data_IF_333967467716
#
_entry.id   IF_333967467716
#
_cell.length_a   1.000
_cell.length_b   1.000
_cell.length_c   1.000
_cell.angle_alpha   90.00
_cell.angle_beta   90.00
_cell.angle_gamma   90.00
#
_symmetry.space_group_name_H-M   'P 1'
#
loop_
_entity.id
_entity.type
_entity.pdbx_description
1 polymer ?
#
# COMPACT_ATOMS: atom_id res chain seq x y z
N UNK A 1 20.83 48.16 85.92
CA UNK A 1 19.74 49.23 86.16
C UNK A 1 19.37 48.81 85.01
N UNK A 2 17.95 47.95 85.15
CA UNK A 2 17.07 47.39 85.86
C UNK A 2 15.50 47.12 85.57
N UNK A 3 14.94 46.09 85.99
CA UNK A 3 13.53 45.93 85.15
C UNK A 3 13.38 45.26 84.17
N UNK A 4 13.06 44.01 83.45
CA UNK A 4 11.48 43.67 84.73
C UNK A 4 10.25 43.17 83.43
N UNK A 5 10.11 42.45 82.80
CA UNK A 5 8.34 42.36 82.08
C UNK A 5 8.43 40.74 81.96
N UNK A 6 7.97 40.24 82.68
CA UNK A 6 7.95 38.31 82.02
C UNK A 6 6.47 38.75 81.34
N UNK A 7 6.28 37.48 79.84
CA UNK A 7 5.51 36.73 79.76
C UNK A 7 5.62 35.34 79.13
N UNK A 8 5.28 33.87 79.51
CA UNK A 8 5.14 33.23 78.91
C UNK A 8 4.03 32.65 78.11
N UNK A 9 3.96 32.11 76.87
CA UNK A 9 2.83 31.10 76.33
C UNK A 9 3.35 30.89 75.14
N UNK A 10 3.32 29.09 75.46
CA UNK A 10 2.58 28.57 74.33
C UNK A 10 3.88 28.29 72.97
N UNK A 11 4.02 26.83 72.83
CA UNK A 11 4.34 26.63 71.55
C UNK A 11 3.39 26.07 70.56
N UNK A 12 4.18 26.19 69.70
CA UNK A 12 4.15 25.77 68.09
C UNK A 12 4.41 24.98 67.28
N UNK A 13 5.28 24.15 66.64
CA UNK A 13 6.64 23.48 65.99
C UNK A 13 6.14 23.90 64.51
N UNK A 14 6.97 24.71 64.10
CA UNK A 14 6.79 24.75 62.52
C UNK A 14 8.42 23.96 61.67
N UNK A 15 7.90 22.67 61.90
CA UNK A 15 8.73 22.00 60.46
C UNK A 15 9.41 22.66 59.41
N UNK A 16 10.17 22.49 59.23
CA UNK A 16 10.38 23.31 57.54
C UNK A 16 10.01 22.47 56.63
N UNK A 17 8.77 23.35 55.77
CA UNK A 17 8.11 22.69 54.59
C UNK A 17 9.61 22.12 53.83
N UNK A 18 9.40 20.91 53.10
CA UNK A 18 10.26 20.29 51.81
C UNK A 18 9.37 20.85 50.85
N UNK A 19 10.19 21.94 49.83
CA UNK A 19 9.49 22.37 48.75
C UNK A 19 9.04 21.34 47.47
N UNK A 20 7.95 21.24 47.85
CA UNK A 20 7.25 20.25 46.72
C UNK A 20 7.74 20.71 45.01
N UNK A 21 7.78 20.21 44.27
CA UNK A 21 8.57 20.63 42.86
C UNK A 21 7.04 20.89 42.35
N UNK A 22 7.10 21.89 41.65
CA UNK A 22 5.73 22.79 41.14
C UNK A 22 5.11 21.70 39.85
N UNK A 23 3.90 21.07 40.27
CA UNK A 23 2.82 20.58 39.01
C UNK A 23 2.64 21.28 37.73
N UNK A 24 3.61 20.63 36.79
CA UNK A 24 2.84 21.08 35.32
C UNK A 24 1.67 21.18 35.35
N UNK A 25 0.76 21.76 34.93
CA UNK A 25 -0.65 21.88 34.33
C UNK A 25 -0.67 20.32 33.74
N UNK A 26 -1.76 19.55 34.12
CA UNK A 26 -1.87 18.48 33.95
C UNK A 26 -3.03 18.88 32.50
N UNK A 27 -2.49 19.29 30.97
CA UNK A 27 -3.42 19.52 29.73
C UNK A 27 -4.37 18.40 30.22
N UNK A 28 -5.42 18.74 30.38
CA UNK A 28 -6.48 17.17 29.95
C UNK A 28 -6.30 17.01 28.81
N UNK A 29 -6.65 15.61 28.53
CA UNK A 29 -6.35 15.29 27.12
C UNK A 29 -8.13 15.47 26.33
N UNK A 30 -8.09 16.08 25.26
CA UNK A 30 -8.86 16.90 24.46
C UNK A 30 -9.91 15.67 24.43
N UNK A 31 -11.56 16.07 24.67
CA UNK A 31 -12.14 15.04 24.41
C UNK A 31 -11.89 14.09 23.60
N UNK A 32 -12.89 12.47 23.38
CA UNK A 32 -12.52 11.95 22.25
C UNK A 32 -13.64 12.24 21.25
N UNK A 33 -13.08 12.78 20.04
CA UNK A 33 -13.79 13.04 18.53
C UNK A 33 -14.96 12.23 18.72
N UNK A 34 -15.99 13.22 18.43
CA UNK A 34 -17.37 12.49 18.29
C UNK A 34 -17.34 11.08 17.23
N UNK A 35 -17.90 10.09 17.28
CA UNK A 35 -18.06 8.95 16.45
C UNK A 35 -18.35 9.44 14.79
N UNK A 36 -19.27 10.04 14.63
CA UNK A 36 -19.67 10.36 13.46
C UNK A 36 -18.70 11.69 13.03
N UNK A 37 -17.63 12.48 13.64
CA UNK A 37 -16.70 13.46 13.19
C UNK A 37 -15.38 12.35 12.82
N UNK A 38 -15.19 11.36 13.16
CA UNK A 38 -14.16 10.63 13.24
C UNK A 38 -14.66 9.41 11.44
N UNK A 39 -15.91 8.95 11.63
CA UNK A 39 -16.48 8.50 10.39
C UNK A 39 -15.66 9.53 8.60
N UNK A 40 -16.42 10.69 9.50
CA UNK A 40 -16.17 11.78 8.09
C UNK A 40 -15.27 12.15 7.69
N UNK A 41 -14.74 12.37 9.11
CA UNK A 41 -13.32 12.17 8.34
C UNK A 41 -12.07 11.38 7.29
N UNK A 42 -12.43 9.71 7.63
CA UNK A 42 -11.98 8.82 7.37
C UNK A 42 -12.86 8.39 5.66
N UNK A 43 -13.90 8.75 5.68
CA UNK A 43 -14.79 8.61 4.17
C UNK A 43 -13.99 9.67 3.58
N UNK A 44 -14.13 10.84 3.63
CA UNK A 44 -13.18 12.27 3.13
C UNK A 44 -11.89 12.08 2.56
N UNK A 45 -11.46 10.86 3.09
CA UNK A 45 -10.05 10.12 2.76
C UNK A 45 -9.95 9.22 2.06
N UNK A 46 -10.73 8.22 2.64
CA UNK A 46 -11.11 6.70 1.72
C UNK A 46 -11.55 7.00 -0.10
N UNK A 47 -12.75 7.66 -0.08
CA UNK A 47 -13.32 8.07 -1.10
C UNK A 47 -12.52 8.36 -1.90
N UNK A 48 -11.99 9.43 -1.76
CA UNK A 48 -10.62 10.15 -3.05
C UNK A 48 -9.36 8.95 -3.22
N UNK A 49 -9.25 8.26 -2.18
CA UNK A 49 -8.28 7.67 -1.91
C UNK A 49 -8.11 5.70 -2.74
N UNK A 50 -9.48 5.56 -2.90
CA UNK A 50 -10.10 4.76 -3.55
C UNK A 50 -10.37 4.76 -4.91
N UNK A 51 -10.83 6.27 -5.47
CA UNK A 51 -10.75 6.60 -6.71
C UNK A 51 -9.82 7.23 -7.19
N UNK A 52 -8.55 7.54 -6.52
CA UNK A 52 -6.96 7.48 -6.93
C UNK A 52 -6.15 5.99 -6.80
N UNK A 53 -6.55 5.12 -6.61
CA UNK A 53 -6.21 4.12 -6.75
C UNK A 53 -6.56 3.33 -7.83
N UNK A 54 -8.05 3.44 -8.23
CA UNK A 54 -8.45 2.88 -8.97
C UNK A 54 -8.63 3.66 -10.91
N UNK A 55 -7.98 4.81 -10.61
CA UNK A 55 -7.74 5.61 -11.55
C UNK A 55 -6.17 5.30 -12.27
N UNK A 56 -5.25 4.89 -10.95
CA UNK A 56 -3.65 4.51 -11.23
C UNK A 56 -3.62 3.38 -11.92
N UNK A 57 -4.36 2.08 -11.27
CA UNK A 57 -4.78 0.82 -11.70
C UNK A 57 -5.15 0.98 -13.20
N UNK A 58 -5.74 1.56 -13.35
CA UNK A 58 -6.68 1.11 -15.02
C UNK A 58 -5.73 1.75 -16.16
N UNK A 59 -4.65 2.69 -15.64
CA UNK A 59 -3.85 2.58 -16.25
C UNK A 59 -2.58 1.55 -16.72
N UNK A 60 -2.15 0.46 -16.33
CA UNK A 60 -2.12 -1.11 -16.37
C UNK A 60 -3.18 -1.52 -17.01
N UNK A 61 -4.26 -1.55 -17.08
CA UNK A 61 -5.33 -2.58 -17.63
C UNK A 61 -5.46 -2.19 -18.95
N UNK A 62 -5.57 -0.35 -19.11
CA UNK A 62 -5.42 -0.26 -20.60
C UNK A 62 -4.12 -0.35 -21.37
N UNK A 63 -2.99 -0.15 -20.86
CA UNK A 63 -1.93 -0.64 -21.41
C UNK A 63 -2.00 -2.16 -22.08
N UNK A 64 -2.77 -2.89 -20.88
CA UNK A 64 -2.20 -4.63 -21.39
C UNK A 64 -3.58 -4.77 -22.67
N UNK A 65 -4.97 -3.96 -22.41
CA UNK A 65 -5.88 -4.15 -23.40
C UNK A 65 -5.58 -3.71 -24.94
N UNK A 66 -4.54 -2.48 -25.11
CA UNK A 66 -4.10 -1.94 -26.41
C UNK A 66 -2.95 -2.78 -26.89
N UNK A 67 -2.25 -3.80 -25.96
CA UNK A 67 -1.45 -4.94 -25.79
C UNK A 67 -1.93 -6.03 -26.96
N UNK A 68 -3.02 -6.50 -26.77
CA UNK A 68 -3.90 -6.92 -26.51
C UNK A 68 -4.35 -7.21 -28.36
N UNK A 69 -4.82 -6.19 -28.86
CA UNK A 69 -5.05 -6.03 -30.17
C UNK A 69 -4.10 -6.03 -31.03
N UNK A 70 -2.63 -5.97 -30.73
CA UNK A 70 -1.59 -6.27 -31.49
C UNK A 70 -1.34 -8.29 -31.64
N UNK A 71 -1.99 -8.76 -31.10
CA UNK A 71 -1.97 -10.42 -31.08
C UNK A 71 -1.68 -11.17 -29.55
N UNK A 72 -1.84 -12.47 -29.85
CA UNK A 72 -1.69 -13.19 -28.76
C UNK A 72 -0.24 -13.19 -27.64
N UNK A 73 0.69 -12.79 -28.55
CA UNK A 73 2.14 -13.35 -28.31
C UNK A 73 2.59 -11.76 -27.71
N UNK A 74 1.66 -10.70 -27.83
CA UNK A 74 2.02 -9.49 -27.41
C UNK A 74 1.70 -9.20 -25.88
N UNK A 75 0.26 -9.80 -25.74
CA UNK A 75 -0.37 -9.77 -24.84
C UNK A 75 0.26 -10.31 -23.62
N UNK A 76 0.55 -11.85 -24.11
CA UNK A 76 1.03 -12.56 -23.33
C UNK A 76 2.49 -11.90 -22.51
N UNK A 77 3.21 -11.46 -23.82
CA UNK A 77 4.26 -10.88 -23.45
C UNK A 77 4.32 -9.15 -22.40
N UNK A 78 3.27 -8.41 -22.83
CA UNK A 78 2.75 -7.76 -22.18
C UNK A 78 2.23 -7.94 -20.59
N UNK A 79 1.94 -8.76 -20.72
CA UNK A 79 0.93 -9.51 -18.92
C UNK A 79 2.43 -9.88 -18.29
N UNK A 80 2.87 -10.71 -18.26
CA UNK A 80 4.05 -11.75 -18.18
C UNK A 80 5.33 -10.55 -17.55
N UNK A 81 5.62 -9.66 -18.39
CA UNK A 81 6.42 -8.27 -18.11
C UNK A 81 5.90 -7.46 -17.20
N UNK A 82 4.70 -7.12 -16.93
CA UNK A 82 3.72 -6.25 -16.15
C UNK A 82 4.41 -7.00 -14.76
N UNK A 83 2.81 -8.34 -14.84
CA UNK A 83 3.17 -8.92 -13.17
C UNK A 83 5.04 -9.51 -12.91
N UNK A 84 5.89 -9.38 -13.56
CA UNK A 84 7.30 -9.81 -13.45
C UNK A 84 7.63 -8.66 -12.89
N UNK A 85 7.57 -6.90 -13.42
CA UNK A 85 7.90 -5.71 -12.86
C UNK A 85 7.57 -5.27 -12.02
N UNK A 86 5.84 -6.04 -11.77
CA UNK A 86 4.89 -5.14 -10.35
C UNK A 86 5.85 -6.18 -9.39
N UNK A 87 6.29 -7.53 -9.14
CA UNK A 87 7.15 -8.26 -8.15
C UNK A 87 8.30 -7.69 -7.94
N UNK A 88 8.91 -7.38 -9.17
CA UNK A 88 10.48 -7.05 -9.04
C UNK A 88 10.79 -5.40 -8.65
N UNK A 89 9.75 -4.72 -8.96
CA UNK A 89 9.75 -3.01 -9.44
C UNK A 89 8.76 -2.81 -8.33
N UNK A 90 7.44 -2.61 -8.99
CA UNK A 90 6.92 -0.98 -8.77
C UNK A 90 6.19 -1.59 -6.99
N UNK A 91 6.00 -2.99 -6.93
CA UNK A 91 6.17 -3.57 -5.12
C UNK A 91 7.01 -2.91 -4.39
N UNK A 92 8.43 -3.02 -4.68
CA UNK A 92 9.12 -2.74 -4.10
C UNK A 92 9.50 -1.13 -3.23
N UNK A 93 9.10 -0.01 -4.76
CA UNK A 93 8.40 1.22 -4.55
C UNK A 93 7.76 1.70 -3.71
N UNK A 94 6.59 0.75 -3.73
CA UNK A 94 5.48 0.99 -3.35
C UNK A 94 5.37 0.60 -1.56
N UNK A 95 6.02 -0.31 -1.56
CA UNK A 95 6.72 -0.70 -0.18
C UNK A 95 7.57 0.34 0.66
N UNK A 96 8.66 0.42 -0.23
CA UNK A 96 9.48 1.58 0.57
C UNK A 96 8.90 3.42 0.51
N UNK A 97 8.14 3.96 -0.34
CA UNK A 97 7.04 4.78 -0.13
C UNK A 97 6.30 5.19 0.69
N UNK A 98 5.98 3.88 1.42
CA UNK A 98 5.12 3.74 2.26
C UNK A 98 5.63 3.87 3.17
N UNK A 99 6.62 4.23 3.84
CA UNK A 99 7.25 4.93 4.99
C UNK A 99 7.00 6.01 5.19
N UNK A 100 7.00 6.75 4.22
CA UNK A 100 6.56 8.10 4.48
C UNK A 100 5.01 8.59 5.26
N UNK A 101 4.43 7.48 5.04
CA UNK A 101 2.56 7.27 5.76
C UNK A 101 3.17 7.07 7.12
N UNK A 102 4.07 7.09 7.84
CA UNK A 102 4.52 7.44 9.18
C UNK A 102 5.57 8.47 9.46
N UNK A 103 6.46 8.76 8.53
CA UNK A 103 7.66 9.92 8.90
C UNK A 103 6.62 11.13 8.83
N UNK A 104 5.67 11.34 7.32
CA UNK A 104 4.81 12.99 7.01
C UNK A 104 3.87 12.70 8.13
N UNK A 105 3.01 11.86 8.08
CA UNK A 105 1.84 11.86 9.19
C UNK A 105 1.90 12.01 10.28
N UNK A 106 3.20 11.56 11.23
CA UNK A 106 3.46 11.94 12.40
C UNK A 106 3.95 12.92 12.43
N UNK A 107 4.70 13.47 11.83
CA UNK A 107 5.32 14.94 11.27
C UNK A 107 3.93 15.67 10.98
N UNK A 108 3.44 15.77 10.47
CA UNK A 108 2.13 16.19 10.13
C UNK A 108 1.18 16.98 11.66
N UNK A 109 0.89 15.18 12.18
CA UNK A 109 -0.04 16.13 13.91
C UNK A 109 0.98 16.51 14.64
N UNK A 110 2.23 16.50 14.72
CA UNK A 110 3.20 17.30 15.03
C UNK A 110 3.39 18.90 14.95
N UNK A 111 2.59 19.23 13.96
CA UNK A 111 2.91 20.06 13.05
C UNK A 111 4.17 20.79 12.86
N UNK A 112 4.94 20.18 12.53
CA UNK A 112 6.56 20.09 11.95
C UNK A 112 6.64 20.35 10.49
N UNK A 113 5.85 20.99 9.73
CA UNK A 113 5.68 21.09 8.31
C UNK A 113 6.57 20.83 7.63
N UNK A 114 7.72 21.65 8.08
CA UNK A 114 8.95 21.85 7.17
C UNK A 114 9.93 20.07 6.94
N UNK A 115 9.86 19.41 8.28
CA UNK A 115 10.11 17.83 8.48
C UNK A 115 9.48 16.95 7.23
N UNK A 116 7.98 17.02 6.74
CA UNK A 116 7.28 16.61 5.44
C UNK A 116 8.02 16.90 4.41
N UNK A 117 8.56 18.34 3.73
CA UNK A 117 9.54 17.85 2.81
C UNK A 117 10.50 17.54 2.86
N UNK A 118 11.42 17.39 3.95
CA UNK A 118 12.74 16.66 4.72
C UNK A 118 12.33 14.99 4.36
N UNK A 119 11.51 14.56 4.81
CA UNK A 119 11.07 13.53 4.88
C UNK A 119 10.46 12.88 2.99
N UNK A 120 9.76 13.97 2.27
CA UNK A 120 9.87 13.55 1.16
C UNK A 120 10.88 13.36 0.06
N UNK A 121 11.81 14.66 0.34
CA UNK A 121 13.16 14.74 -0.17
C UNK A 121 13.97 13.23 -0.31
N UNK A 122 13.88 12.91 1.27
CA UNK A 122 14.79 11.69 1.33
C UNK A 122 14.29 10.41 1.02
N UNK A 123 12.80 10.18 1.07
CA UNK A 123 12.41 8.87 0.49
C UNK A 123 12.55 8.86 -1.07
N UNK A 124 11.99 10.42 -2.18
CA UNK A 124 13.08 10.30 -3.59
C UNK A 124 14.54 10.30 -3.68
N UNK A 125 15.32 10.43 -2.87
CA UNK A 125 16.91 9.92 -2.83
C UNK A 125 16.57 8.51 -2.69
N UNK A 126 16.51 7.51 -1.58
CA UNK A 126 16.01 6.45 -1.48
C UNK A 126 15.37 5.66 -2.68
N UNK A 127 14.18 6.11 -2.79
CA UNK A 127 13.98 5.26 -4.08
C UNK A 127 14.35 5.54 -5.48
N UNK A 128 15.35 6.66 -5.68
CA UNK A 128 15.51 6.95 -7.07
C UNK A 128 17.23 5.99 -7.04
N UNK A 129 17.52 5.93 -6.10
CA UNK A 129 19.02 5.31 -5.66
C UNK A 129 18.56 3.54 -5.75
N UNK A 130 17.72 2.94 -5.03
CA UNK A 130 17.11 1.84 -5.15
C UNK A 130 16.17 1.64 -6.63
N UNK A 131 15.86 2.34 -7.26
CA UNK A 131 15.30 2.56 -8.67
C UNK A 131 16.44 1.72 -9.72
N UNK A 132 17.69 1.96 -9.40
CA UNK A 132 19.02 1.53 -10.28
C UNK A 132 19.16 0.22 -10.43
N UNK A 133 19.22 -0.70 -9.11
CA UNK A 133 18.94 -2.32 -9.07
C UNK A 133 18.07 -2.81 -10.07
N UNK A 134 16.74 -2.35 -9.48
CA UNK A 134 15.59 -2.59 -10.04
C UNK A 134 15.58 -2.60 -11.50
N UNK A 135 15.66 -1.33 -12.14
CA UNK A 135 15.63 -0.98 -13.39
C UNK A 135 16.73 -2.17 -14.08
N UNK A 136 18.31 -2.20 -13.40
CA UNK A 136 18.97 -3.72 -13.77
C UNK A 136 17.94 -4.86 -13.85
N UNK A 137 17.38 -5.46 -12.74
CA UNK A 137 16.60 -6.76 -12.99
C UNK A 137 15.71 -6.81 -14.26
N UNK A 138 14.91 -5.55 -14.40
CA UNK A 138 14.13 -5.49 -15.25
C UNK A 138 14.63 -5.13 -16.75
N UNK A 139 15.90 -5.01 -16.99
CA UNK A 139 16.80 -4.91 -18.28
C UNK A 139 17.05 -6.22 -18.63
N UNK A 140 16.91 -7.27 -17.67
CA UNK A 140 17.53 -8.74 -17.80
C UNK A 140 16.08 -9.32 -18.01
N UNK A 141 14.94 -8.77 -17.63
CA UNK A 141 13.60 -9.99 -17.58
C UNK A 141 13.45 -11.43 -18.58
N UNK A 142 14.09 -10.63 -19.74
CA UNK A 142 14.11 -12.12 -20.80
C UNK A 142 15.03 -12.92 -20.36
N UNK A 143 16.01 -12.60 -20.05
CA UNK A 143 17.07 -13.79 -20.31
C UNK A 143 16.83 -14.42 -18.57
N UNK A 144 16.17 -13.58 -17.74
CA UNK A 144 15.51 -14.56 -16.37
C UNK A 144 14.65 -15.54 -16.80
N UNK A 145 13.22 -14.82 -17.25
CA UNK A 145 12.07 -16.14 -17.73
C UNK A 145 12.72 -17.01 -18.23
N UNK A 146 13.49 -16.55 -20.11
CA UNK A 146 14.22 -18.03 -20.50
C UNK A 146 15.12 -19.14 -19.44
N UNK A 147 15.60 -18.26 -18.62
CA UNK A 147 16.47 -19.03 -17.29
C UNK A 147 15.44 -20.05 -16.48
N UNK A 148 14.13 -19.35 -16.31
CA UNK A 148 13.36 -19.92 -15.70
C UNK A 148 12.34 -20.76 -16.07
N UNK A 149 12.56 -21.13 -17.42
CA UNK A 149 12.02 -22.27 -18.69
C UNK A 149 10.74 -21.72 -19.00
N UNK A 150 10.26 -20.31 -19.18
CA UNK A 150 9.30 -20.09 -19.84
C UNK A 150 9.88 -19.82 -21.42
N UNK A 151 8.91 -19.64 -22.06
CA UNK A 151 8.63 -20.00 -23.94
C UNK A 151 9.85 -18.91 -24.03
N UNK A 152 10.69 -19.17 -24.99
CA UNK A 152 11.67 -18.35 -25.46
C UNK A 152 11.02 -17.01 -26.57
N UNK A 153 9.91 -17.40 -27.00
CA UNK A 153 9.22 -16.12 -27.70
C UNK A 153 8.47 -15.04 -27.07
N UNK A 154 8.16 -15.74 -25.94
CA UNK A 154 7.12 -14.73 -24.72
C UNK A 154 8.20 -14.39 -24.03
N UNK A 155 9.51 -14.80 -23.78
CA UNK A 155 10.07 -13.97 -22.68
C UNK A 155 10.82 -13.19 -23.28
N UNK A 156 11.47 -12.95 -25.02
CA UNK A 156 11.62 -12.25 -25.81
C UNK A 156 10.74 -11.17 -25.53
N UNK A 157 9.61 -11.21 -25.79
CA UNK A 157 8.32 -10.31 -26.04
C UNK A 157 8.64 -9.08 -24.28
N UNK A 158 8.30 -10.00 -23.83
CA UNK A 158 8.38 -9.46 -21.66
C UNK A 158 9.83 -8.95 -21.51
N UNK A 159 10.98 -9.25 -22.26
CA UNK A 159 11.94 -8.57 -21.94
C UNK A 159 12.05 -7.10 -22.63
N UNK A 160 11.34 -7.48 -24.11
CA UNK A 160 11.30 -6.09 -24.73
C UNK A 160 10.51 -5.07 -23.98
N UNK A 161 9.20 -5.63 -23.37
CA UNK A 161 8.27 -4.91 -22.92
C UNK A 161 9.06 -4.01 -21.56
N UNK A 162 9.49 -4.63 -20.47
CA UNK A 162 9.98 -4.64 -19.23
C UNK A 162 11.33 -3.69 -19.53
N UNK A 163 12.01 -3.45 -20.75
CA UNK A 163 13.03 -2.62 -21.21
C UNK A 163 12.56 -1.33 -21.00
N UNK A 164 11.21 -0.97 -22.21
CA UNK A 164 10.37 -0.04 -22.18
C UNK A 164 9.82 0.63 -21.16
N UNK A 165 9.55 -0.14 -20.13
CA UNK A 165 8.86 0.00 -18.82
C UNK A 165 9.97 0.77 -17.46
N UNK A 166 11.19 0.66 -17.66
CA UNK A 166 11.81 1.02 -17.11
C UNK A 166 12.17 2.78 -16.29
N UNK A 167 11.81 3.64 -17.88
CA UNK A 167 11.84 4.91 -17.77
C UNK A 167 10.45 5.62 -16.99
N UNK A 168 9.47 4.41 -16.37
CA UNK A 168 8.42 4.90 -15.57
C UNK A 168 8.20 3.90 -14.46
N UNK A 169 9.68 3.16 -14.18
CA UNK A 169 9.75 3.04 -12.79
C UNK A 169 10.07 4.28 -11.84
N UNK A 170 11.10 5.31 -12.75
CA UNK A 170 11.59 5.78 -11.76
C UNK A 170 10.46 7.03 -11.83
N UNK A 171 9.84 7.17 -12.29
CA UNK A 171 8.17 8.04 -12.46
C UNK A 171 7.20 7.40 -11.62
N UNK A 172 7.81 6.18 -11.25
CA UNK A 172 6.28 5.78 -10.03
C UNK A 172 6.80 5.51 -8.53
N UNK A 173 8.53 5.66 -8.78
CA UNK A 173 9.07 6.11 -7.20
C UNK A 173 8.64 7.47 -6.83
N UNK A 174 8.79 8.45 -7.65
CA UNK A 174 8.67 9.89 -7.65
C UNK A 174 7.06 10.02 -7.50
N UNK A 175 6.41 9.29 -8.22
CA UNK A 175 4.91 9.40 -7.88
C UNK A 175 4.20 8.82 -6.52
N UNK A 176 5.06 7.68 -6.00
CA UNK A 176 4.90 7.50 -4.58
C UNK A 176 5.20 8.45 -3.65
N UNK A 177 6.31 9.22 -3.43
CA UNK A 177 6.99 10.38 -3.20
C UNK A 177 5.62 11.10 -2.65
N UNK A 178 5.47 11.89 -3.96
CA UNK A 178 4.50 12.68 -4.24
C UNK A 178 2.94 12.69 -3.71
N UNK A 179 3.03 11.58 -3.87
CA UNK A 179 1.02 10.72 -3.43
C UNK A 179 1.61 10.92 -1.89
N UNK A 180 2.03 9.99 -1.06
CA UNK A 180 2.58 10.13 0.28
C UNK A 180 2.55 11.48 1.02
N UNK A 181 3.45 12.04 0.27
CA UNK A 181 3.04 13.86 0.85
C UNK A 181 1.98 14.91 1.06
N UNK A 182 1.38 14.20 0.07
CA UNK A 182 -0.03 15.17 -0.16
C UNK A 182 -1.21 14.59 1.05
N UNK A 183 -0.76 13.30 0.91
CA UNK A 183 -2.23 12.61 1.29
C UNK A 183 -2.21 12.56 2.75
N UNK A 184 -0.63 12.51 3.43
CA UNK A 184 -0.30 12.62 4.41
C UNK A 184 -1.02 13.96 5.56
N UNK A 185 -0.79 14.76 4.85
CA UNK A 185 -1.53 16.15 4.82
C UNK A 185 -3.00 16.32 5.08
N UNK A 186 -3.71 15.12 4.97
CA UNK A 186 -5.36 15.07 4.33
C UNK A 186 -5.55 15.72 3.02
N UNK A 187 -4.55 15.58 2.16
CA UNK A 187 -4.42 16.57 0.83
C UNK A 187 -5.01 15.34 -0.50
N UNK A 188 -5.95 14.97 -0.42
CA UNK A 188 -5.65 13.73 -2.00
C UNK A 188 -7.10 14.19 -2.73
N UNK A 189 -7.51 15.75 -2.68
CA UNK A 189 -8.05 16.09 -4.28
C UNK A 189 -7.06 15.92 -5.25
N UNK A 190 -6.09 16.68 -5.05
CA UNK A 190 -5.14 16.51 -6.53
C UNK A 190 -4.86 15.33 -6.63
N UNK A 191 -4.67 14.52 -5.82
CA UNK A 191 -4.41 13.14 -6.40
C UNK A 191 -5.27 12.47 -7.13
N UNK A 192 -6.47 12.70 -7.29
CA UNK A 192 -8.05 12.40 -7.75
C UNK A 192 -7.79 12.80 -9.42
N UNK A 193 -7.62 13.79 -9.35
CA UNK A 193 -7.49 15.21 -10.72
C UNK A 193 -6.61 14.78 -11.43
N UNK A 194 -5.01 14.69 -10.82
CA UNK A 194 -3.95 14.81 -11.55
C UNK A 194 -4.43 12.93 -12.19
N UNK A 195 -4.51 12.00 -11.48
CA UNK A 195 -4.71 10.66 -11.55
C UNK A 195 -5.79 10.30 -12.89
N UNK A 196 -6.83 11.15 -12.83
CA UNK A 196 -7.90 10.93 -13.89
C UNK A 196 -7.72 11.85 -15.17
N UNK A 197 -6.92 12.85 -15.06
CA UNK A 197 -6.25 13.37 -16.41
C UNK A 197 -5.10 12.92 -17.34
N UNK A 198 -4.43 12.29 -16.24
CA UNK A 198 -3.58 11.27 -16.20
C UNK A 198 -3.96 9.83 -17.28
N UNK A 199 -5.21 9.25 -16.75
CA UNK A 199 -5.87 8.02 -17.52
C UNK A 199 -6.57 8.47 -18.70
N UNK A 200 -7.09 9.78 -19.18
CA UNK A 200 -7.41 10.62 -19.92
C UNK A 200 -6.49 10.14 -21.22
N UNK A 201 -5.30 11.36 -20.63
CA UNK A 201 -4.28 11.31 -21.99
C UNK A 201 -3.90 10.21 -21.96
N UNK A 202 -3.41 8.99 -20.85
CA UNK A 202 -3.20 8.08 -21.51
C UNK A 202 -3.67 6.80 -21.90
N UNK A 203 -5.11 6.82 -22.45
CA UNK A 203 -6.20 6.41 -23.26
C UNK A 203 -5.61 7.09 -24.71
N UNK A 204 -5.18 8.18 -24.53
CA UNK A 204 -4.89 9.01 -25.52
C UNK A 204 -4.16 8.44 -26.10
N UNK A 205 -2.75 8.53 -25.57
CA UNK A 205 -0.90 8.15 -25.56
C UNK A 205 -1.24 6.99 -26.42
N UNK A 206 -1.84 5.89 -25.88
CA UNK A 206 -1.35 4.50 -26.16
C UNK A 206 -2.01 4.43 -27.54
N UNK A 207 -3.43 4.95 -27.97
CA UNK A 207 -3.89 5.18 -29.21
C UNK A 207 -2.69 5.73 -30.35
N UNK A 208 -2.34 6.60 -29.98
CA UNK A 208 -1.26 7.05 -31.10
C UNK A 208 -0.57 6.64 -30.66
N UNK A 209 0.49 6.11 -29.63
CA UNK A 209 1.96 5.52 -30.09
C UNK A 209 1.34 3.63 -30.65
N UNK A 210 -0.03 3.51 -30.32
CA UNK A 210 -0.12 1.63 -31.22
C UNK A 210 -0.22 2.01 -32.68
N UNK A 211 -0.98 3.09 -33.05
CA UNK A 211 -1.61 3.55 -33.86
C UNK A 211 -0.51 4.20 -35.15
N UNK A 212 -0.24 5.40 -34.53
CA UNK A 212 0.70 6.47 -35.37
C UNK A 212 2.62 5.72 -35.73
N UNK A 213 3.27 5.22 -34.11
CA UNK A 213 4.27 4.79 -34.05
C UNK A 213 4.17 3.52 -34.28
N UNK A 214 4.74 2.43 -35.43
CA UNK A 214 4.98 0.90 -35.69
C UNK A 214 6.04 0.75 -34.66
N UNK A 215 5.91 0.91 -33.08
CA UNK A 215 6.84 0.48 -32.69
C UNK A 215 6.25 -0.79 -31.49
N UNK A 216 4.59 -1.35 -32.11
CA UNK A 216 4.72 -2.49 -31.80
C UNK A 216 4.07 -2.67 -30.06
N UNK A 217 4.32 -3.82 -29.40
CA UNK A 217 4.17 -3.68 -28.04
C UNK A 217 5.26 -2.84 -26.87
N UNK A 218 5.88 -2.57 -27.73
CA UNK A 218 7.15 -1.31 -26.78
C UNK A 218 6.07 -0.11 -26.52
N UNK A 219 4.67 0.25 -27.60
CA UNK A 219 4.19 1.09 -27.53
C UNK A 219 3.32 1.66 -26.26
N UNK A 220 2.98 0.17 -25.69
CA UNK A 220 2.14 0.07 -24.56
C UNK A 220 2.90 0.21 -23.22
N UNK A 221 4.23 -0.15 -23.17
CA UNK A 221 4.79 -0.24 -21.95
C UNK A 221 5.86 1.83 -21.97
N UNK A 222 5.86 2.30 -22.85
CA UNK A 222 6.31 3.57 -23.56
C UNK A 222 4.78 4.30 -22.63
N UNK A 223 4.12 4.51 -23.43
CA UNK A 223 2.78 5.17 -22.81
C UNK A 223 2.76 4.81 -21.29
N UNK A 224 2.40 3.86 -20.73
CA UNK A 224 2.76 3.84 -19.21
C UNK A 224 3.63 4.78 -18.65
N UNK A 225 5.06 4.67 -19.04
CA UNK A 225 5.84 5.16 -18.59
C UNK A 225 5.75 6.79 -18.51
N UNK A 226 5.23 7.27 -20.06
CA UNK A 226 4.92 8.63 -20.27
C UNK A 226 4.00 9.08 -19.37
N UNK A 227 2.97 8.47 -18.82
CA UNK A 227 1.61 8.82 -18.42
C UNK A 227 2.35 8.85 -16.66
N UNK A 228 3.26 8.17 -16.80
CA UNK A 228 3.55 8.00 -14.99
C UNK A 228 3.95 9.24 -14.85
N UNK A 229 4.73 9.63 -15.51
CA UNK A 229 5.80 11.18 -15.61
C UNK A 229 5.27 12.16 -15.57
N UNK A 230 3.44 12.00 -16.68
CA UNK A 230 3.17 13.22 -16.35
C UNK A 230 2.38 13.46 -15.11
N UNK A 231 1.58 12.66 -14.99
CA UNK A 231 1.16 12.62 -13.21
C UNK A 231 2.03 13.34 -12.18
N UNK A 232 3.70 12.34 -12.15
CA UNK A 232 4.54 13.34 -11.32
C UNK A 232 4.56 14.61 -11.70
N UNK A 233 4.82 15.14 -12.97
CA UNK A 233 5.05 16.77 -13.57
C UNK A 233 3.45 17.49 -13.13
N UNK A 234 2.48 16.44 -12.74
CA UNK A 234 1.49 17.31 -12.56
C UNK A 234 1.10 17.95 -10.92
N UNK A 235 1.75 16.51 -10.27
CA UNK A 235 1.81 16.88 -9.06
C UNK A 235 2.80 17.70 -8.00
N UNK A 236 3.85 17.45 -9.22
CA UNK A 236 4.92 18.59 -8.45
C UNK A 236 4.72 19.89 -8.75
N UNK A 237 4.27 20.37 -10.06
CA UNK A 237 3.57 21.65 -10.49
C UNK A 237 2.34 21.70 -8.71
N UNK A 238 1.44 21.24 -8.89
CA UNK A 238 0.86 21.73 -8.08
C UNK A 238 1.35 22.04 -6.60
N UNK A 239 2.49 20.75 -5.97
CA UNK A 239 3.41 21.38 -4.98
C UNK A 239 3.75 22.81 -4.87
N UNK A 240 4.74 22.75 -5.84
CA UNK A 240 5.10 23.92 -6.38
C UNK A 240 4.59 25.17 -6.37
N UNK A 241 3.16 25.47 -6.92
CA UNK A 241 2.42 26.30 -6.99
C UNK A 241 1.55 26.04 -5.39
N UNK A 242 0.77 25.31 -5.07
CA UNK A 242 -0.21 25.78 -3.88
C UNK A 242 0.72 25.92 -2.52
N UNK A 243 -0.75 26.51 -2.02
CA UNK A 243 0.38 27.03 -0.29
C UNK A 243 0.24 25.92 0.61
N UNK A 244 -0.03 25.01 0.18
CA UNK A 244 0.52 23.64 0.94
C UNK A 244 2.18 23.21 0.76
N UNK A 245 2.08 23.32 -0.34
CA UNK A 245 3.78 23.36 -0.54
C UNK A 245 4.58 24.13 -0.01
N UNK A 246 4.12 25.40 -0.40
CA UNK A 246 5.37 26.87 0.68
C UNK A 246 4.97 26.66 1.76
N UNK A 247 4.18 25.72 2.58
CA UNK A 247 4.33 25.78 3.91
C UNK A 247 4.81 24.09 4.36
N UNK A 248 5.09 23.28 3.18
CA UNK A 248 5.68 21.73 4.08
C UNK A 248 6.86 21.39 3.13
N UNK A 249 6.76 21.89 2.14
CA UNK A 249 8.22 22.26 1.24
C UNK A 249 9.21 22.73 1.50
N UNK A 250 10.17 22.98 2.43
CA UNK A 250 11.73 24.23 3.02
C UNK A 250 12.12 24.64 1.48
N UNK A 251 12.01 23.68 0.70
CA UNK A 251 13.19 23.72 -0.27
C UNK A 251 14.24 22.70 -0.41
N UNK A 252 14.82 22.25 -1.31
CA UNK A 252 15.41 21.03 -1.29
C UNK A 252 17.10 21.37 0.16
N UNK A 253 17.05 20.61 0.83
CA UNK A 253 17.99 20.26 2.15
C UNK A 253 19.12 19.02 2.24
N UNK A 254 20.21 19.44 1.91
CA UNK A 254 21.43 18.65 2.58
C UNK A 254 20.99 17.55 3.84
N UNK A 255 20.46 18.07 4.73
CA UNK A 255 19.71 17.11 5.49
C UNK A 255 19.22 16.20 5.37
N UNK A 256 17.83 15.95 3.92
CA UNK A 256 17.61 15.10 3.48
C UNK A 256 18.44 14.00 3.02
N UNK A 257 19.69 14.18 2.79
CA UNK A 257 20.83 13.67 2.14
C UNK A 257 21.80 13.01 3.39
N UNK A 258 21.69 13.42 4.38
CA UNK A 258 23.02 13.25 5.69
C UNK A 258 22.45 11.76 6.02
N UNK A 259 23.58 10.91 6.06
CA UNK A 259 23.72 9.04 5.76
C UNK A 259 22.69 8.99 7.24
N UNK A 260 22.97 9.18 8.13
CA UNK A 260 22.48 9.14 9.81
C UNK A 260 20.99 8.70 9.60
N UNK A 261 20.49 10.13 8.78
CA UNK A 261 18.99 10.00 8.76
C UNK A 261 18.46 8.97 7.39
N UNK A 262 19.29 8.94 6.12
CA UNK A 262 18.99 7.65 5.54
C UNK A 262 18.94 6.53 6.07
N UNK A 263 19.18 6.08 7.01
CA UNK A 263 19.55 5.15 7.94
C UNK A 263 18.20 4.88 8.59
N UNK A 264 17.68 6.07 8.89
CA UNK A 264 16.37 5.70 10.01
C UNK A 264 15.54 5.89 9.29
N UNK A 265 15.63 6.31 7.59
CA UNK A 265 13.99 6.20 6.55
C UNK A 265 14.67 4.74 6.41
N UNK A 266 15.50 3.94 6.28
CA UNK A 266 16.06 2.58 5.81
C UNK A 266 15.12 1.88 7.02
N UNK A 267 15.74 2.21 7.74
CA UNK A 267 15.09 0.98 9.28
C UNK A 267 13.70 0.85 9.13
N UNK A 268 12.69 1.77 8.36
CA UNK A 268 11.19 1.47 8.34
C UNK A 268 11.19 1.24 6.97
N UNK A 269 11.33 1.86 5.75
CA UNK A 269 11.12 1.85 4.34
C UNK A 269 11.90 0.23 3.95
N UNK A 270 12.83 -0.60 4.47
CA UNK A 270 12.78 -1.91 4.50
C UNK A 270 11.70 -2.93 5.14
N UNK A 271 11.41 -3.04 6.14
CA UNK A 271 10.47 -3.41 6.93
C UNK A 271 8.77 -2.95 6.39
N UNK A 272 8.40 -1.81 5.71
CA UNK A 272 7.57 -1.71 4.71
C UNK A 272 7.79 -2.23 3.33
N UNK A 273 8.58 -2.46 2.95
CA UNK A 273 8.78 -3.06 1.65
C UNK A 273 8.76 -4.82 1.64
N UNK A 274 9.45 -5.29 2.55
CA UNK A 274 8.72 -6.87 3.06
C UNK A 274 7.14 -6.81 3.70
N UNK A 275 6.64 -6.11 4.22
CA UNK A 275 5.21 -6.10 4.44
C UNK A 275 4.15 -5.67 3.22
N UNK A 276 4.55 -5.20 1.92
CA UNK A 276 4.13 -4.93 1.26
C UNK A 276 4.13 -6.24 -0.08
N UNK A 277 5.41 -6.68 -0.09
CA UNK A 277 6.07 -7.71 -0.76
C UNK A 277 5.89 -9.20 -0.68
N UNK A 278 5.73 -9.67 0.35
CA UNK A 278 6.07 -10.71 0.99
C UNK A 278 4.51 -11.05 0.84
N UNK A 279 3.50 -10.36 0.72
CA UNK A 279 1.61 -10.67 0.33
C UNK A 279 1.88 -11.05 -1.25
N UNK A 280 2.00 -9.75 -1.70
CA UNK A 280 2.23 -9.36 -3.17
C UNK A 280 2.54 -10.85 -3.99
N UNK A 281 4.46 -11.35 -3.30
CA UNK A 281 4.74 -11.96 -4.46
C UNK A 281 3.88 -13.82 -3.76
N UNK A 282 3.67 -13.67 -2.91
CA UNK A 282 2.75 -14.73 -2.37
C UNK A 282 1.56 -14.64 -3.21
N UNK A 283 0.63 -14.32 -3.60
CA UNK A 283 -0.23 -14.30 -5.07
C UNK A 283 0.33 -14.66 -6.23
N UNK A 284 1.29 -14.18 -6.62
CA UNK A 284 1.85 -14.47 -8.01
C UNK A 284 2.80 -15.91 -7.94
N UNK A 285 3.16 -16.16 -7.12
CA UNK A 285 3.64 -17.38 -6.60
C UNK A 285 2.29 -18.70 -6.46
N UNK A 286 1.26 -18.41 -6.14
CA UNK A 286 0.15 -19.30 -6.43
C UNK A 286 -0.44 -19.20 -7.79
N UNK A 287 -0.31 -18.33 -8.75
CA UNK A 287 -0.51 -18.49 -10.29
C UNK A 287 0.59 -19.14 -10.65
N UNK A 288 1.86 -19.34 -10.05
CA UNK A 288 2.83 -19.99 -10.61
C UNK A 288 2.54 -21.16 -10.50
N UNK A 289 2.48 -21.28 -9.33
CA UNK A 289 2.10 -23.22 -9.05
C UNK A 289 0.61 -23.58 -9.69
N UNK A 290 0.21 -23.20 -9.66
CA UNK A 290 -1.09 -23.53 -11.07
C UNK A 290 -0.44 -23.71 -12.01
N UNK A 291 0.58 -23.57 -12.92
CA UNK A 291 1.19 -24.07 -13.93
C UNK A 291 2.05 -25.45 -13.73
N UNK A 292 1.97 -26.15 -12.59
CA UNK A 292 2.42 -27.49 -12.50
C UNK A 292 1.07 -28.40 -11.83
N UNK A 293 0.07 -27.78 -12.35
CA UNK A 293 -1.29 -28.60 -11.70
C UNK A 293 -1.67 -29.78 -13.40
N UNK A 294 -2.24 -30.80 -13.18
CA UNK A 294 -2.43 -31.36 -13.88
C UNK A 294 -3.28 -31.15 -15.58
N UNK A 295 -3.97 -29.69 -15.55
CA UNK A 295 -4.29 -28.97 -16.38
C UNK A 295 -4.29 -27.85 -16.10
N UNK A 296 -2.55 -27.30 -16.80
CA UNK A 296 -1.94 -26.42 -16.21
C UNK A 296 -2.30 -25.14 -17.37
N UNK A 297 -3.03 -25.08 -18.18
CA UNK A 297 -3.63 -24.29 -19.20
C UNK A 297 -5.08 -23.54 -18.31
N UNK A 298 -5.58 -24.54 -18.11
CA UNK A 298 -6.91 -24.04 -17.27
C UNK A 298 -6.31 -23.62 -15.80
N UNK A 299 -6.04 -24.33 -15.43
CA UNK A 299 -5.77 -23.66 -13.85
C UNK A 299 -4.61 -22.47 -14.25
N UNK A 300 -4.19 -21.82 -14.39
CA UNK A 300 -3.08 -21.18 -14.22
C UNK A 300 -4.48 -19.78 -15.08
N UNK A 301 -4.47 -19.91 -16.18
CA UNK A 301 -6.31 -18.84 -16.77
C UNK A 301 -7.15 -19.28 -15.84
N UNK A 302 -7.74 -19.88 -14.87
CA UNK A 302 -8.61 -19.53 -13.42
C UNK A 302 -7.62 -18.41 -12.54
N UNK A 303 -7.09 -19.07 -12.32
CA UNK A 303 -6.24 -17.96 -11.04
C UNK A 303 -5.07 -16.48 -11.57
N UNK A 304 -5.30 -16.89 -12.80
CA UNK A 304 -4.71 -15.41 -13.42
C UNK A 304 -6.15 -14.39 -13.35
N UNK A 305 -7.35 -15.12 -13.48
CA UNK A 305 -8.17 -14.43 -13.40
C UNK A 305 -9.15 -13.91 -12.21
N UNK A 306 -8.73 -14.87 -11.33
CA UNK A 306 -9.03 -14.77 -9.94
C UNK A 306 -8.22 -13.37 -9.59
N UNK A 307 -6.90 -13.34 -9.45
CA UNK A 307 -6.30 -12.68 -9.54
C UNK A 307 -6.34 -11.38 -10.01
N UNK A 308 -6.52 -11.05 -11.06
CA UNK A 308 -6.97 -9.74 -11.55
C UNK A 308 -8.02 -9.13 -11.34
N UNK A 309 -8.83 -10.38 -10.60
CA UNK A 309 -10.45 -9.87 -10.35
C UNK A 309 -10.13 -9.35 -8.54
N UNK A 310 -9.23 -9.87 -8.06
CA UNK A 310 -8.85 -9.95 -6.72
C UNK A 310 -8.03 -8.21 -6.50
N UNK A 311 -7.36 -7.92 -8.02
CA UNK A 311 -6.33 -6.73 -7.79
C UNK A 311 -7.11 -5.20 -7.94
N UNK A 312 -8.82 -5.59 -8.51
CA UNK A 312 -9.50 -4.58 -8.90
C UNK A 312 -10.11 -4.16 -7.66
N UNK A 313 -10.49 -5.42 -7.18
CA UNK A 313 -10.69 -5.42 -5.49
C UNK A 313 -10.29 -4.43 -4.73
N UNK A 314 -8.98 -5.07 -4.47
CA UNK A 314 -7.90 -4.57 -4.11
C UNK A 314 -8.17 -2.78 -3.61
N UNK A 315 -8.38 -2.59 -4.85
CA UNK A 315 -8.28 -0.63 -4.74
C UNK A 315 -9.44 -0.30 -4.04
N UNK A 316 -10.16 -1.01 -3.29
CA UNK A 316 -10.82 -0.44 -2.54
C UNK A 316 -10.21 -0.80 -1.00
N UNK A 317 -10.28 -1.65 -0.48
CA UNK A 317 -9.24 -1.41 0.95
C UNK A 317 -8.38 -1.53 1.16
N UNK A 318 -7.14 -0.99 -0.24
CA UNK A 318 -6.05 -0.23 -0.29
C UNK A 318 -6.41 1.47 0.32
N UNK A 319 -7.29 2.00 -0.55
CA UNK A 319 -8.00 3.20 -0.18
C UNK A 319 -8.44 3.39 0.98
N UNK A 320 -8.89 2.56 1.71
CA UNK A 320 -9.12 2.40 3.39
C UNK A 320 -8.10 2.36 4.18
N UNK A 321 -6.95 1.36 3.86
CA UNK A 321 -5.67 1.32 4.44
C UNK A 321 -4.87 2.56 4.30
N UNK A 322 -4.89 3.40 3.37
CA UNK A 322 -3.89 4.47 3.28
C UNK A 322 -4.99 5.59 4.23
N UNK A 323 -6.28 5.49 4.23
CA UNK A 323 -6.88 6.24 4.97
C UNK A 323 -6.45 6.30 6.44
N UNK A 324 -6.76 4.98 7.10
CA UNK A 324 -6.61 4.64 8.57
C UNK A 324 -5.13 5.14 9.09
N UNK A 325 -4.10 4.60 7.97
CA UNK A 325 -3.10 5.37 7.84
C UNK A 325 -2.40 6.36 8.26
N UNK A 326 -3.11 6.94 7.10
CA UNK A 326 -3.18 8.92 7.89
C UNK A 326 -3.96 9.29 9.03
N UNK A 327 -4.77 8.73 9.13
CA UNK A 327 -5.55 9.24 10.53
C UNK A 327 -4.93 9.00 11.92
N UNK A 328 -3.91 7.52 11.75
CA UNK A 328 -3.73 6.94 13.12
C UNK A 328 -2.15 7.59 13.32
N UNK A 329 -1.12 7.64 12.05
CA UNK A 329 -0.16 8.93 11.99
C UNK A 329 -0.12 10.19 12.88
N UNK A 330 -1.20 10.59 11.71
CA UNK A 330 -1.56 12.45 12.55
C UNK A 330 -1.87 12.07 14.03
N UNK A 331 -2.87 11.47 14.34
CA UNK A 331 -3.38 11.54 15.79
C UNK A 331 -2.25 11.50 17.06
N UNK A 332 -1.15 10.13 16.42
CA UNK A 332 0.16 9.33 17.05
C UNK A 332 0.67 10.93 16.74
N UNK A 333 1.21 11.40 16.15
CA UNK A 333 2.09 12.61 15.82
C UNK A 333 1.39 14.09 16.56
N UNK A 334 0.32 13.95 16.74
CA UNK A 334 -0.53 15.20 17.26
C UNK A 334 -0.56 14.86 18.88
N UNK A 335 -0.29 13.98 19.75
CA UNK A 335 -0.14 13.37 21.06
C UNK A 335 -1.71 13.26 21.63
N UNK A 336 -2.66 12.37 20.87
CA UNK A 336 -3.69 11.81 20.82
C UNK A 336 -3.75 10.54 21.01
N UNK A 337 -3.40 9.58 21.75
CA UNK A 337 -3.73 8.31 21.63
C UNK A 337 -5.26 7.92 21.73
N UNK A 338 -5.89 8.38 22.47
CA UNK A 338 -7.93 8.13 22.22
C UNK A 338 -7.80 8.45 20.82
N UNK A 339 -7.97 9.01 20.66
CA UNK A 339 -8.08 9.52 18.99
C UNK A 339 -7.44 8.82 18.08
N UNK A 340 -6.07 8.32 18.44
CA UNK A 340 -6.02 6.82 17.35
C UNK A 340 -6.54 5.49 17.41
N UNK A 341 -6.92 5.37 18.79
CA UNK A 341 -7.25 4.07 18.97
C UNK A 341 -8.90 3.94 18.45
N UNK A 342 -9.49 5.06 18.50
CA UNK A 342 -11.01 5.56 17.67
C UNK A 342 -10.79 5.41 16.45
N UNK A 343 -9.84 5.95 15.44
CA UNK A 343 -9.61 5.84 14.21
C UNK A 343 -9.59 4.36 13.74
N UNK A 344 -9.06 3.48 14.73
CA UNK A 344 -8.54 2.30 14.32
C UNK A 344 -9.68 1.11 14.32
N UNK A 345 -10.39 1.90 15.56
CA UNK A 345 -12.05 0.89 15.81
C UNK A 345 -12.74 1.64 14.74
N UNK A 346 -12.82 3.01 14.49
CA UNK A 346 -14.38 3.04 13.38
C UNK A 346 -13.65 2.45 11.96
N UNK A 347 -12.44 2.25 11.67
CA UNK A 347 -11.95 1.88 10.08
C UNK A 347 -11.87 0.42 10.11
N UNK A 348 -11.98 -0.53 11.48
CA UNK A 348 -12.55 -1.81 12.26
C UNK A 348 -13.92 -1.45 11.03
N UNK A 349 -14.58 -0.99 11.44
CA UNK A 349 -16.19 -1.05 11.28
C UNK A 349 -16.37 -0.88 9.90
N UNK A 350 -15.66 0.35 9.76
CA UNK A 350 -16.21 0.17 7.96
C UNK A 350 -15.61 -0.54 7.14
N UNK A 351 -14.49 -1.32 7.35
CA UNK A 351 -13.99 -2.34 6.81
C UNK A 351 -14.88 -3.71 6.57
N UNK A 352 -15.64 -4.07 7.69
CA UNK A 352 -16.16 -5.14 7.73
C UNK A 352 -17.59 -4.36 6.92
N UNK A 353 -17.77 -3.04 6.89
CA UNK A 353 -19.43 -2.99 6.27
C UNK A 353 -18.83 -3.35 5.02
N UNK A 354 -17.69 -2.63 4.16
CA UNK A 354 -17.12 -2.67 3.14
C UNK A 354 -17.05 -4.32 2.44
N UNK A 355 -16.40 -4.79 3.20
CA UNK A 355 -16.09 -6.26 2.60
C UNK A 355 -17.09 -7.13 2.60
N UNK A 356 -18.04 -6.82 3.44
CA UNK A 356 -19.35 -7.06 3.49
C UNK A 356 -19.90 -7.25 2.06
N UNK A 357 -20.42 -6.05 1.51
CA UNK A 357 -20.54 -5.42 0.61
C UNK A 357 -19.94 -6.36 -1.21
N UNK A 358 -18.66 -6.10 -0.93
CA UNK A 358 -17.80 -6.51 -1.82
C UNK A 358 -17.99 -8.10 -1.75
N UNK A 359 -18.34 -9.15 -0.67
CA UNK A 359 -18.64 -10.09 -0.33
C UNK A 359 -19.57 -10.94 -1.69
N UNK A 360 -21.08 -9.94 -0.86
CA UNK A 360 -22.14 -9.88 -1.70
C UNK A 360 -22.28 -9.94 -2.91
N UNK A 361 -21.62 -9.06 -3.49
CA UNK A 361 -21.73 -8.16 -5.05
C UNK A 361 -20.79 -9.86 -5.63
N UNK A 362 -19.34 -10.18 -5.18
CA UNK A 362 -18.81 -10.91 -6.16
C UNK A 362 -19.67 -12.05 -5.93
N UNK A 363 -20.13 -12.48 -5.25
CA UNK A 363 -21.34 -13.96 -5.14
C UNK A 363 -22.36 -13.62 -6.14
N UNK A 364 -23.06 -12.26 -6.06
CA UNK A 364 -24.17 -12.31 -7.00
C UNK A 364 -23.73 -12.31 -8.67
N UNK A 365 -22.53 -11.67 -9.01
CA UNK A 365 -22.06 -12.09 -10.37
C UNK A 365 -21.24 -13.15 -10.94
N UNK A 366 -20.94 -13.80 -9.73
CA UNK A 366 -20.51 -15.20 -10.33
C UNK A 366 -20.45 -15.62 -11.74
N UNK A 367 -21.83 -16.12 -12.19
CA UNK A 367 -22.48 -16.61 -13.06
C UNK A 367 -22.31 -16.13 -14.24
N UNK A 368 -21.89 -14.48 -14.08
CA UNK A 368 -21.22 -14.00 -15.57
C UNK A 368 -19.99 -13.30 -15.67
N UNK A 369 -19.34 -12.38 -14.18
CA UNK A 369 -17.92 -12.65 -14.21
C UNK A 369 -16.82 -13.35 -14.98
N UNK A 370 -16.87 -14.52 -15.70
CA UNK A 370 -16.30 -15.15 -16.23
C UNK A 370 -16.22 -14.68 -17.77
N UNK A 371 -17.38 -14.60 -17.93
CA UNK A 371 -17.44 -14.00 -19.65
C UNK A 371 -16.41 -12.74 -20.02
N UNK A 372 -16.21 -11.60 -18.77
CA UNK A 372 -15.86 -10.65 -19.19
C UNK A 372 -13.97 -11.18 -19.39
N UNK A 373 -13.80 -12.49 -19.40
CA UNK A 373 -12.38 -12.63 -19.45
C UNK A 373 -12.22 -14.03 -20.70
N UNK A 374 -13.20 -14.44 -20.59
CA UNK A 374 -13.00 -15.69 -21.84
C UNK A 374 -14.64 -16.23 -22.17
N UNK A 375 -14.64 -16.24 -23.81
CA UNK A 375 -15.83 -16.97 -24.15
C UNK A 375 -16.00 -18.34 -23.87
N UNK A 376 -14.54 -19.36 -23.39
CA UNK A 376 -14.80 -20.67 -23.34
C UNK A 376 -15.42 -21.22 -21.72
N UNK A 377 -16.87 -21.63 -22.21
CA UNK A 377 -17.64 -21.99 -21.17
C UNK A 377 -17.24 -23.21 -20.01
N UNK A 378 -15.68 -23.57 -20.15
CA UNK A 378 -14.84 -24.59 -19.07
C UNK A 378 -14.46 -23.57 -18.14
N UNK A 379 -13.67 -22.58 -18.42
CA UNK A 379 -13.06 -21.49 -17.77
C UNK A 379 -14.23 -20.56 -17.05
N UNK A 380 -15.25 -20.40 -18.04
CA UNK A 380 -16.43 -19.46 -17.36
C UNK A 380 -17.07 -20.49 -16.12
N UNK A 381 -17.46 -21.50 -16.19
CA UNK A 381 -18.06 -22.04 -15.06
C UNK A 381 -17.17 -22.31 -13.89
N UNK A 382 -15.56 -22.34 -14.09
CA UNK A 382 -14.32 -23.11 -13.32
C UNK A 382 -14.53 -21.34 -12.73
N UNK A 383 -14.48 -20.56 -12.68
CA UNK A 383 -14.50 -18.92 -12.68
C UNK A 383 -15.78 -19.29 -11.47
N UNK A 384 -16.59 -18.85 -12.52
CA UNK A 384 -18.19 -18.91 -11.03
C UNK A 384 -18.04 -19.98 -9.58
N UNK A 385 -17.77 -20.65 -9.98
CA UNK A 385 -17.04 -21.60 -8.65
C UNK A 385 -15.72 -21.18 -8.03
N UNK A 386 -15.18 -20.82 -8.33
CA UNK A 386 -14.07 -19.74 -7.61
C UNK A 386 -14.61 -18.64 -7.40
N UNK A 387 -15.47 -17.92 -7.64
CA UNK A 387 -16.24 -16.46 -6.78
C UNK A 387 -16.24 -16.67 -5.10
N UNK A 388 -16.95 -17.31 -4.92
CA UNK A 388 -17.84 -17.75 -3.25
C UNK A 388 -16.35 -18.01 -2.27
N UNK A 389 -14.63 -18.53 -2.95
CA UNK A 389 -13.93 -18.64 -2.24
C UNK A 389 -13.00 -17.00 -2.47
N UNK A 390 -13.47 -16.33 -3.49
CA UNK A 390 -12.87 -15.11 -4.06
C UNK A 390 -13.32 -14.11 -2.78
N UNK A 391 -14.44 -14.25 -2.42
CA UNK A 391 -15.62 -13.34 -2.12
C UNK A 391 -15.02 -13.37 -0.41
N UNK A 392 -14.59 -14.44 -0.06
CA UNK A 392 -14.01 -14.64 1.28
C UNK A 392 -12.86 -13.55 1.93
N UNK A 393 -11.99 -14.51 0.45
CA UNK A 393 -10.60 -13.80 0.32
C UNK A 393 -10.74 -12.24 0.45
N UNK A 394 -11.42 -11.62 -0.38
CA UNK A 394 -11.85 -10.29 -0.48
C UNK A 394 -12.02 -9.52 0.72
N UNK A 395 -12.99 -10.36 1.13
CA UNK A 395 -13.50 -9.71 2.71
C UNK A 395 -12.40 -9.75 3.34
N UNK A 396 -11.50 -10.40 3.84
CA UNK A 396 -10.27 -11.07 4.41
C UNK A 396 -9.42 -10.06 4.46
N UNK A 397 -8.90 -9.80 3.32
CA UNK A 397 -8.24 -8.85 2.49
C UNK A 397 -8.54 -7.53 2.62
N UNK A 398 -9.78 -6.97 2.77
CA UNK A 398 -10.37 -5.99 3.83
C UNK A 398 -10.04 -5.58 4.85
N UNK A 399 -10.00 -6.47 5.99
CA UNK A 399 -10.03 -7.01 7.21
C UNK A 399 -7.87 -6.39 7.40
N UNK A 400 -7.43 -7.64 6.83
CA UNK A 400 -5.87 -7.33 6.40
C UNK A 400 -5.15 -5.67 6.39
N UNK A 401 -5.87 -5.36 4.90
CA UNK A 401 -5.33 -4.37 4.35
C UNK A 401 -5.49 -2.71 5.61
N UNK A 402 -6.78 -3.11 6.52
CA UNK A 402 -6.82 -1.84 7.35
C UNK A 402 -5.82 -2.06 8.44
N UNK A 403 -6.20 -3.43 9.11
CA UNK A 403 -5.36 -3.60 10.29
C UNK A 403 -3.47 -3.53 9.95
N UNK A 404 -3.34 -3.20 8.47
CA UNK A 404 -1.56 -3.20 7.63
C UNK A 404 -1.46 -1.39 7.50
N UNK A 405 -2.53 -1.03 7.33
CA UNK A 405 -2.89 0.46 7.46
C UNK A 405 -2.23 1.16 8.40
N UNK A 406 -3.54 0.66 9.59
CA UNK A 406 -2.91 0.94 10.84
C UNK A 406 -1.35 1.02 11.60
N UNK A 407 -1.14 -0.71 11.38
CA UNK A 407 0.36 -0.49 11.64
C UNK A 407 1.08 0.58 10.84
N UNK A 408 0.84 0.49 9.59
CA UNK A 408 2.04 1.80 8.97
C UNK A 408 1.86 2.94 9.85
N UNK A 409 0.87 3.67 9.96
CA UNK A 409 0.23 4.80 11.01
C UNK A 409 1.19 4.98 12.23
N UNK A 410 1.13 3.27 13.13
CA UNK A 410 1.96 3.61 14.09
C UNK A 410 3.45 3.22 14.03
N UNK A 411 3.87 3.11 12.91
CA UNK A 411 5.32 2.66 12.59
C UNK A 411 5.91 1.14 12.98
N UNK A 412 5.06 0.35 13.01
CA UNK A 412 5.14 -1.06 13.47
C UNK A 412 5.36 -2.05 12.23
N UNK A 413 5.84 -1.49 10.80
CA UNK A 413 6.36 -2.41 10.09
C UNK A 413 7.33 -3.66 9.86
N UNK A 414 8.04 -3.18 11.15
CA UNK A 414 9.13 -4.47 11.15
C UNK A 414 8.17 -5.34 11.91
N UNK A 415 7.38 -5.49 12.89
CA UNK A 415 6.86 -6.62 13.37
C UNK A 415 5.91 -7.27 12.21
N UNK A 416 5.12 -6.17 11.60
CA UNK A 416 4.53 -6.85 10.44
C UNK A 416 4.95 -7.21 9.34
N UNK A 417 6.41 -6.61 9.13
CA UNK A 417 7.13 -7.86 7.93
C UNK A 417 7.03 -8.83 8.51
N UNK A 418 7.75 -9.85 9.56
CA UNK A 418 7.99 -10.50 10.27
C UNK A 418 6.50 -11.45 10.22
N UNK A 419 5.37 -10.91 10.58
CA UNK A 419 4.17 -11.79 10.81
C UNK A 419 3.57 -12.01 9.75
N UNK A 420 3.50 -11.11 8.40
CA UNK A 420 3.85 -11.42 6.33
C UNK A 420 4.64 -12.90 6.52
N UNK A 421 5.67 -12.77 6.53
CA UNK A 421 6.62 -13.71 6.24
C UNK A 421 5.98 -15.29 6.87
N UNK A 422 5.78 -14.77 8.08
CA UNK A 422 5.25 -16.30 8.88
C UNK A 422 4.24 -16.63 8.46
N UNK A 423 3.05 -16.01 8.17
CA UNK A 423 1.88 -16.39 7.98
C UNK A 423 1.60 -16.50 6.41
N UNK A 424 2.40 -16.49 5.28
CA UNK A 424 2.13 -16.64 3.73
C UNK A 424 3.28 -17.57 3.42
N UNK A 425 4.36 -17.36 4.03
CA UNK A 425 5.91 -18.27 3.82
C UNK A 425 5.60 -19.68 4.61
N UNK A 426 5.64 -19.61 5.24
CA UNK A 426 5.44 -21.16 6.72
C UNK A 426 4.15 -21.50 6.57
N UNK A 427 2.84 -20.98 6.85
CA UNK A 427 1.35 -21.40 6.64
C UNK A 427 1.11 -21.39 4.77
N UNK A 428 0.86 -20.14 4.48
CA UNK A 428 0.57 -19.91 3.36
C UNK A 428 0.68 -20.99 2.50
N UNK A 429 1.61 -20.80 1.59
CA UNK A 429 2.30 -21.61 0.73
C UNK A 429 1.95 -23.42 0.96
N UNK A 430 2.58 -23.35 1.89
CA UNK A 430 2.87 -24.86 2.93
C UNK A 430 1.08 -25.53 2.14
N UNK A 431 0.20 -24.55 3.44
CA UNK A 431 -1.60 -24.69 2.50
C UNK A 431 -1.63 -25.14 1.36
N UNK A 432 -1.28 -24.05 0.66
CA UNK A 432 -1.43 -24.18 -0.52
C UNK A 432 -1.23 -25.36 -1.80
N UNK A 433 -0.26 -25.75 -1.17
CA UNK A 433 0.50 -26.65 -1.88
C UNK A 433 -0.15 -28.19 -1.47
N UNK A 434 -0.29 -28.54 0.02
CA UNK A 434 -1.30 -29.23 0.23
C UNK A 434 -1.94 -29.72 -0.20
N UNK A 435 -3.46 -28.17 -0.25
CA UNK A 435 -4.54 -28.50 -0.65
C UNK A 435 -4.75 -28.62 -2.16
N UNK A 436 -3.78 -28.25 -3.36
CA UNK A 436 -3.61 -28.26 -4.35
C UNK A 436 -3.40 -29.75 -4.64
N UNK A 437 -2.55 -29.99 -4.39
CA UNK A 437 -1.67 -31.60 -4.45
C UNK A 437 -1.46 -32.32 -4.39
N UNK A 438 -1.50 -32.28 -3.00
CA UNK A 438 -1.75 -33.55 -1.70
C UNK A 438 -3.24 -34.40 -2.22
N UNK A 439 -4.29 -32.88 -1.41
CA UNK A 439 -5.75 -33.26 -1.23
C UNK A 439 -6.09 -33.37 -2.78
N UNK A 440 -5.50 -32.65 -3.94
CA UNK A 440 -6.20 -32.42 -5.47
C UNK A 440 -7.38 -31.43 -5.35
N UNK A 441 -7.27 -30.62 -4.85
CA UNK A 441 -8.51 -29.46 -4.88
C UNK A 441 -7.91 -28.84 -6.00
N UNK A 442 -7.10 -28.65 -6.94
CA UNK A 442 -6.51 -27.92 -8.03
C UNK A 442 -6.26 -26.44 -7.82
N UNK A 443 -6.86 -25.56 -8.44
CA UNK A 443 -6.76 -24.23 -8.22
C UNK A 443 -7.09 -23.89 -7.22
N UNK A 444 -8.25 -24.10 -6.58
CA UNK A 444 -8.81 -23.80 -5.51
C UNK A 444 -8.51 -24.38 -4.38
N UNK A 445 -7.40 -25.16 -3.98
CA UNK A 445 -6.50 -25.59 -2.92
C UNK A 445 -5.86 -24.60 -2.97
N UNK A 446 -4.69 -23.69 -4.11
CA UNK A 446 -4.18 -22.93 -4.03
C UNK A 446 -4.40 -22.10 -3.40
N UNK A 447 -5.72 -21.07 -3.84
CA UNK A 447 -6.56 -19.84 -3.15
C UNK A 447 -7.08 -20.15 -1.30
N UNK A 448 -7.02 -21.33 -1.44
CA UNK A 448 -7.55 -21.87 -0.07
C UNK A 448 -6.05 -21.79 1.32
N UNK A 449 -5.07 -22.20 0.49
CA UNK A 449 -3.65 -21.96 0.70
C UNK A 449 -3.80 -20.01 1.46
N UNK A 450 -3.54 -19.43 0.91
CA UNK A 450 -4.09 -18.16 0.61
C UNK A 450 -4.89 -17.45 1.72
N UNK A 451 -6.10 -17.72 2.00
CA UNK A 451 -7.26 -17.58 2.61
C UNK A 451 -6.90 -18.25 3.95
N UNK A 452 -5.67 -19.29 4.33
CA UNK A 452 -5.33 -19.35 5.69
C UNK A 452 -3.68 -18.73 6.07
N UNK A 453 -3.28 -18.04 5.05
CA UNK A 453 -2.20 -17.29 5.38
C UNK A 453 -2.67 -15.87 6.21
N UNK A 454 -3.75 -15.34 5.28
CA UNK A 454 -4.63 -13.74 5.78
C UNK A 454 -5.36 -14.36 7.19
N UNK A 455 -5.56 -15.26 7.64
CA UNK A 455 -6.31 -16.22 9.00
C UNK A 455 -5.27 -15.52 9.95
N UNK A 456 -4.13 -16.23 9.47
CA UNK A 456 -3.19 -16.44 10.47
C UNK A 456 -2.56 -14.62 10.88
N UNK A 457 -2.49 -13.84 9.85
CA UNK A 457 -2.17 -12.62 9.89
C UNK A 457 -3.17 -11.72 10.17
N UNK A 458 -4.59 -11.84 10.04
CA UNK A 458 -5.67 -11.08 10.85
C UNK A 458 -5.30 -11.38 12.38
N UNK A 459 -5.33 -12.68 12.77
CA UNK A 459 -5.44 -12.91 14.06
C UNK A 459 -4.01 -12.38 14.83
N UNK A 460 -2.86 -12.05 13.67
CA UNK A 460 -1.69 -12.02 15.07
C UNK A 460 -2.19 -10.13 15.04
N UNK A 461 -2.63 -9.45 13.97
CA UNK A 461 -2.04 -7.86 13.94
C UNK A 461 -3.42 -7.65 14.86
N UNK A 462 -4.86 -8.28 15.10
CA UNK A 462 -6.06 -8.30 16.02
C UNK A 462 -5.22 -8.29 17.45
N UNK A 463 -4.80 -9.48 17.74
CA UNK A 463 -3.88 -9.54 19.07
C UNK A 463 -2.61 -8.50 19.25
N UNK A 464 -2.18 -8.04 18.28
CA UNK A 464 -1.10 -6.86 18.68
C UNK A 464 -1.90 -6.08 18.82
N UNK A 465 -2.82 -5.60 18.20
CA UNK A 465 -3.93 -3.90 18.28
C UNK A 465 -4.30 -4.14 19.90
N UNK A 466 -4.61 -5.46 20.51
CA UNK A 466 -5.61 -5.88 21.52
C UNK A 466 -5.05 -5.53 22.79
N UNK A 467 -3.15 -5.59 22.48
CA UNK A 467 -2.78 -5.84 23.68
C UNK A 467 -1.56 -4.28 23.69
N UNK A 468 -1.92 -3.18 22.37
CA UNK A 468 -1.33 -2.08 22.50
C UNK A 468 -1.34 -0.50 23.88
N UNK A 469 -0.76 -0.70 24.18
CA UNK A 469 -0.92 0.85 24.98
C UNK A 469 -0.61 2.23 24.04
N UNK A 470 -1.58 2.20 24.05
CA UNK A 470 -1.94 3.94 23.11
C UNK A 470 -1.18 4.98 23.35
N UNK A 471 -1.09 5.13 24.99
CA UNK A 471 -0.49 5.66 25.73
C UNK A 471 0.90 5.87 24.96
N UNK A 472 1.69 4.79 25.42
CA UNK A 472 3.07 4.70 25.07
C UNK A 472 3.61 4.40 23.74
N UNK A 473 2.58 4.70 22.46
CA UNK A 473 2.63 4.86 21.31
C UNK A 473 2.74 6.50 20.70
N UNK A 474 2.38 7.46 21.90
CA UNK A 474 2.58 8.70 20.97
C UNK A 474 3.33 9.43 22.04
N UNK A 475 4.35 8.76 22.82
CA UNK A 475 5.94 8.59 23.47
C UNK A 475 6.89 7.50 22.90
N UNK A 476 6.80 7.10 21.11
CA UNK A 476 8.00 6.35 20.70
C UNK A 476 9.20 6.61 21.43
#
# INVERSE_FOLDING_TARGET
MGGGGSEVEAAAGEASASSSPLLHPHVLPPPPPAVGAEVRRQVALAAPLVACSLLQYSLQVVSVMFAGHLGELSLSGASVASSFANVTGFSVLLGMGSALDTFCGQSYGAKQFDMLGTHAQRAVFVLMLMGVPLAVVLAFTGQILIALGQNPEISSEAGLYALWLIPGLFAYGLLQCLTKFLQTQNIVQPLVVCSGVTLVLHILLCWVMVHCFDLGNRSAALSTSLSYWFNVILLAIYVKVSEVGRRSWPGWSRDALKLKYVNMYLRLAIPSTFMTCLEYWAFEMVVLLAGFLPNPKLETSILSISLNTMWMVYTIPSGLSSAISIRVSNELGAGNPQAACLSVFISGIMCLTEGMLVAIITVLVQGTWGYLYSNEEEVVKYVATMMPILAISDFMDGIQCTLSGAARGCGWQKVCSIINLCAYYTIGIPSAVIFAFVLKIGGKGLWLGIICAMTVQILALVVMLLRTSWNEEVHP
#
